data_IF_556726960979
#
_entry.id   IF_556726960979
#
_cell.length_a   1.000
_cell.length_b   1.000
_cell.length_c   1.000
_cell.angle_alpha   90.00
_cell.angle_beta   90.00
_cell.angle_gamma   90.00
#
_symmetry.space_group_name_H-M   'P 1'
#
loop_
_entity.id
_entity.type
_entity.pdbx_description
1 polymer ?
#
# COMPACT_ATOMS: atom_id res chain seq x y z
N UNK A 1 -21.43 12.04 -24.35
CA UNK A 1 -19.78 11.30 -24.48
C UNK A 1 -19.34 12.40 -23.48
N UNK A 2 -18.91 11.89 -21.73
CA UNK A 2 -18.34 12.73 -21.35
C UNK A 2 -17.07 13.14 -21.43
N UNK A 3 -16.46 14.35 -21.65
CA UNK A 3 -15.54 15.21 -22.77
C UNK A 3 -14.34 14.78 -21.50
N UNK A 4 -14.78 15.53 -20.09
CA UNK A 4 -14.07 15.67 -19.01
C UNK A 4 -13.50 14.67 -18.40
N UNK A 5 -14.22 13.48 -18.54
CA UNK A 5 -13.32 12.12 -18.57
C UNK A 5 -12.15 11.90 -19.22
N UNK A 6 -12.56 11.94 -20.72
CA UNK A 6 -11.61 11.44 -21.40
C UNK A 6 -10.14 12.73 -21.72
N UNK A 7 -10.97 13.98 -21.28
CA UNK A 7 -9.90 14.57 -21.26
C UNK A 7 -8.61 14.35 -19.78
N UNK A 8 -9.49 14.22 -18.96
CA UNK A 8 -8.65 12.98 -17.39
C UNK A 8 -7.70 12.17 -18.28
N UNK A 9 -8.20 10.93 -18.41
CA UNK A 9 -7.78 10.03 -19.26
C UNK A 9 -6.44 10.14 -19.63
N UNK A 10 -6.32 10.70 -20.93
CA UNK A 10 -5.48 11.39 -22.28
C UNK A 10 -4.19 12.57 -20.87
N UNK A 11 -4.57 13.60 -19.86
CA UNK A 11 -3.56 14.00 -19.56
C UNK A 11 -2.93 13.40 -18.79
N UNK A 12 -3.76 12.17 -17.92
CA UNK A 12 -2.90 10.90 -16.83
C UNK A 12 -2.67 9.75 -17.63
N UNK A 13 -2.50 9.61 -18.33
CA UNK A 13 -1.99 8.07 -18.68
C UNK A 13 -1.10 7.89 -18.93
N UNK A 14 0.25 8.85 -19.13
CA UNK A 14 1.47 7.88 -18.15
C UNK A 14 1.54 7.11 -17.44
N UNK A 15 0.81 7.95 -16.31
CA UNK A 15 0.47 7.59 -14.30
C UNK A 15 -0.26 5.86 -14.71
N UNK A 16 -1.67 6.54 -15.34
CA UNK A 16 -2.31 5.09 -15.34
C UNK A 16 -1.91 3.90 -16.10
N UNK A 17 -0.70 3.92 -16.99
CA UNK A 17 -0.05 3.05 -18.05
C UNK A 17 1.22 2.37 -17.51
N UNK A 18 1.56 3.01 -16.04
CA UNK A 18 3.03 2.53 -16.01
C UNK A 18 2.87 1.18 -14.93
N UNK A 19 1.87 0.62 -14.86
CA UNK A 19 1.32 -0.42 -13.86
C UNK A 19 1.94 -1.94 -15.30
N UNK A 20 1.70 -1.38 -16.33
CA UNK A 20 2.04 -2.41 -17.74
C UNK A 20 3.23 -2.61 -17.65
N UNK A 21 4.12 -1.32 -16.52
CA UNK A 21 5.75 -1.96 -16.97
C UNK A 21 6.32 -3.06 -15.78
N UNK A 22 5.22 -3.62 -15.10
CA UNK A 22 5.28 -4.85 -14.24
C UNK A 22 5.51 -6.14 -14.91
N UNK A 23 5.96 -7.35 -14.31
CA UNK A 23 5.78 -8.49 -15.07
C UNK A 23 3.78 -8.83 -15.23
N UNK A 24 3.54 -9.57 -15.98
CA UNK A 24 2.22 -9.65 -15.99
C UNK A 24 1.29 -10.55 -15.25
N UNK A 25 2.14 -11.15 -14.57
CA UNK A 25 1.88 -12.41 -13.36
C UNK A 25 1.48 -11.36 -12.25
N UNK A 26 1.93 -10.44 -11.83
CA UNK A 26 1.42 -9.74 -10.35
C UNK A 26 0.94 -8.59 -10.93
N UNK A 27 0.13 -8.32 -12.48
CA UNK A 27 -0.54 -6.96 -12.96
C UNK A 27 -1.78 -7.09 -12.04
N UNK A 28 -2.32 -8.46 -11.86
CA UNK A 28 -3.36 -8.56 -11.60
C UNK A 28 -3.77 -7.87 -10.08
N UNK A 29 -2.46 -8.33 -9.11
CA UNK A 29 -2.45 -7.53 -7.79
C UNK A 29 -2.78 -5.91 -7.69
N UNK A 30 -1.72 -5.98 -8.70
CA UNK A 30 -1.77 -3.82 -8.69
C UNK A 30 -2.83 -3.58 -9.15
N UNK A 31 -3.74 -3.65 -9.98
CA UNK A 31 -5.42 -3.16 -10.71
C UNK A 31 -6.10 -3.08 -9.64
N UNK A 32 -6.15 -4.62 -8.71
CA UNK A 32 -7.18 -4.69 -7.86
C UNK A 32 -7.14 -3.91 -6.62
N UNK A 33 -8.24 -3.06 -6.59
CA UNK A 33 -8.65 -2.04 -5.22
C UNK A 33 -9.18 -2.97 -4.07
N UNK A 34 -9.62 -4.29 -4.44
CA UNK A 34 -9.87 -5.16 -3.34
C UNK A 34 -9.42 -5.10 -2.04
N UNK A 35 -7.97 -5.52 -1.99
CA UNK A 35 -7.99 -4.92 -0.32
C UNK A 35 -7.97 -3.86 0.38
N UNK A 36 -7.78 -2.66 -0.69
CA UNK A 36 -8.14 -1.17 -0.04
C UNK A 36 -10.07 -0.92 0.25
N UNK A 37 -10.76 -1.58 -0.75
CA UNK A 37 -12.38 -1.80 -0.38
C UNK A 37 -12.33 -2.38 0.92
N UNK A 38 -11.80 -3.67 1.12
CA UNK A 38 -12.52 -4.34 2.24
C UNK A 38 -11.52 -3.17 3.43
N UNK A 39 -10.42 -2.66 3.75
CA UNK A 39 -9.95 -1.59 4.18
C UNK A 39 -10.72 -0.75 4.85
N UNK A 40 -10.96 -0.09 3.29
CA UNK A 40 -12.28 1.25 3.92
C UNK A 40 -13.27 0.57 4.58
N UNK A 41 -13.99 -0.51 3.53
CA UNK A 41 -15.30 -0.55 4.20
C UNK A 41 -15.04 -1.37 5.71
N UNK A 42 -14.23 -1.52 6.26
CA UNK A 42 -14.09 -2.38 7.65
C UNK A 42 -13.75 -0.71 8.62
N UNK A 43 -12.87 0.60 8.09
CA UNK A 43 -12.71 1.59 9.03
C UNK A 43 -14.06 2.21 8.89
N UNK A 44 -15.04 2.31 7.93
CA UNK A 44 -16.28 2.27 7.60
C UNK A 44 -17.27 2.05 8.96
N UNK A 45 -17.13 0.80 8.46
CA UNK A 45 -18.30 -0.03 9.53
C UNK A 45 -17.87 0.37 11.25
N UNK A 46 -16.21 0.33 12.00
CA UNK A 46 -16.23 0.63 12.76
C UNK A 46 -16.52 2.19 13.18
N UNK A 47 -16.68 3.09 12.31
CA UNK A 47 -17.01 4.61 12.74
C UNK A 47 -17.98 4.76 12.57
N UNK A 48 -18.49 3.57 11.76
CA UNK A 48 -20.53 4.27 11.74
C UNK A 48 -21.19 4.02 13.29
N UNK A 49 -20.53 3.31 14.20
CA UNK A 49 -20.85 2.79 15.21
C UNK A 49 -20.78 4.11 16.17
N UNK A 50 -19.79 4.97 15.90
CA UNK A 50 -19.35 5.97 17.25
C UNK A 50 -20.03 7.08 16.19
N UNK A 51 -21.09 7.69 17.06
CA UNK A 51 -21.84 8.68 16.73
C UNK A 51 -21.24 10.29 16.37
N UNK A 52 -20.49 10.24 17.41
CA UNK A 52 -19.16 11.86 17.53
C UNK A 52 -18.50 11.49 18.25
N UNK A 53 -17.07 11.34 17.44
CA UNK A 53 -15.75 11.51 18.28
C UNK A 53 -15.37 12.19 19.27
N UNK A 54 -15.01 11.81 20.33
CA UNK A 54 -14.70 13.53 20.99
C UNK A 54 -13.11 14.08 21.11
N UNK A 55 -11.90 13.15 20.44
CA UNK A 55 -10.96 13.31 20.07
C UNK A 55 -10.49 13.51 18.83
N UNK A 56 -9.44 14.02 17.60
CA UNK A 56 -9.07 13.72 16.61
C UNK A 56 -7.92 12.00 17.20
N UNK A 57 -7.21 12.32 18.34
CA UNK A 57 -6.51 10.89 18.41
C UNK A 57 -7.41 9.28 18.53
N UNK A 58 -8.60 9.46 18.54
CA UNK A 58 -9.67 8.15 18.73
C UNK A 58 -9.60 7.77 17.35
N UNK A 59 -10.11 8.62 16.30
CA UNK A 59 -10.14 8.64 15.18
C UNK A 59 -8.91 7.37 14.24
N UNK A 60 -7.30 8.30 14.81
CA UNK A 60 -6.25 7.61 14.59
C UNK A 60 -5.69 6.48 15.43
N UNK A 61 -6.40 6.17 16.36
CA UNK A 61 -6.18 4.85 16.78
C UNK A 61 -7.11 3.92 16.52
N UNK A 62 -8.73 4.09 15.79
CA UNK A 62 -9.66 3.36 15.07
C UNK A 62 -8.58 3.06 13.97
N UNK A 63 -7.86 3.80 13.09
CA UNK A 63 -7.51 3.77 11.99
C UNK A 63 -6.12 2.90 11.99
N UNK A 64 -5.39 3.07 12.97
CA UNK A 64 -3.92 1.97 13.63
C UNK A 64 -4.99 0.58 13.99
N UNK A 65 -5.58 0.60 14.91
CA UNK A 65 -5.90 -0.72 15.30
C UNK A 65 -7.03 -1.94 13.89
N UNK A 66 -7.35 -0.97 12.81
CA UNK A 66 -7.70 -1.72 12.02
C UNK A 66 -6.53 -2.24 11.04
N UNK A 67 -5.55 -1.29 10.82
CA UNK A 67 -4.39 -1.35 10.04
C UNK A 67 -3.58 -2.99 10.52
N UNK A 68 -3.07 -2.58 12.00
CA UNK A 68 -3.14 -3.74 12.63
C UNK A 68 -3.41 -5.04 12.34
N UNK A 69 -5.12 -4.73 13.02
CA UNK A 69 -5.51 -6.57 12.64
C UNK A 69 -5.75 -6.81 11.13
N UNK A 70 -5.67 -6.21 10.27
CA UNK A 70 -5.37 -6.51 8.71
C UNK A 70 -4.23 -6.97 8.36
N UNK A 71 -3.31 -6.51 8.98
CA UNK A 71 -1.97 -6.38 8.43
C UNK A 71 -1.40 -8.11 9.47
N UNK A 72 -2.03 -8.14 10.61
CA UNK A 72 -2.20 -9.86 11.17
C UNK A 72 -2.54 -10.60 10.43
N UNK A 73 -3.96 -10.59 9.44
CA UNK A 73 -4.15 -11.24 8.88
C UNK A 73 -4.01 -11.78 7.51
N UNK A 74 -3.47 -10.77 6.86
CA UNK A 74 -2.60 -11.08 5.53
C UNK A 74 -1.57 -11.22 5.49
N UNK A 75 -0.55 -10.89 6.65
CA UNK A 75 0.97 -11.85 7.05
C UNK A 75 1.14 -13.31 6.74
N UNK A 76 0.02 -13.98 6.37
CA UNK A 76 0.30 -15.58 5.94
C UNK A 76 -0.16 -15.30 4.52
N UNK A 77 -0.42 -14.38 4.11
CA UNK A 77 -0.84 -15.07 2.39
C UNK A 77 -0.09 -14.65 1.80
N UNK A 78 0.24 -16.01 0.98
CA UNK A 78 1.07 -15.32 -0.46
C UNK A 78 0.52 -14.97 -1.56
N UNK A 79 0.97 -14.59 -2.19
CA UNK A 79 0.50 -13.46 -3.64
C UNK A 79 0.84 -14.44 -5.08
N UNK A 80 -0.41 -14.46 -5.48
CA UNK A 80 -0.23 -15.43 -6.19
C UNK A 80 0.69 -14.81 -7.83
N UNK A 81 1.57 -16.06 -7.99
CA UNK A 81 2.32 -15.96 -8.78
C UNK A 81 3.66 -15.18 -8.96
N UNK A 82 3.41 -15.01 -7.38
CA UNK A 82 4.83 -14.08 -7.28
C UNK A 82 6.23 -14.53 -7.30
N UNK A 83 6.28 -15.51 -6.89
CA UNK A 83 7.41 -16.45 -7.28
C UNK A 83 7.80 -16.38 -8.46
N UNK A 84 7.14 -16.06 -9.98
CA UNK A 84 7.22 -16.47 -11.41
C UNK A 84 8.05 -14.99 -11.66
N UNK A 85 7.52 -13.88 -10.96
CA UNK A 85 7.59 -12.74 -11.16
C UNK A 85 8.86 -11.86 -10.48
N UNK A 86 9.65 -12.79 -9.59
CA UNK A 86 10.21 -12.13 -8.39
C UNK A 86 11.97 -12.03 -9.17
N UNK A 87 12.37 -12.35 -10.36
CA UNK A 87 13.37 -11.84 -10.74
C UNK A 87 13.35 -10.46 -11.37
N UNK A 88 12.30 -10.56 -12.04
CA UNK A 88 11.98 -9.61 -12.80
C UNK A 88 12.01 -8.50 -12.04
N UNK A 89 11.18 -8.24 -11.19
CA UNK A 89 11.13 -7.36 -9.74
C UNK A 89 12.25 -6.98 -9.40
N UNK A 90 13.26 -7.45 -9.21
CA UNK A 90 14.48 -7.48 -8.57
C UNK A 90 15.50 -6.52 -9.43
N UNK A 91 15.30 -7.25 -11.04
CA UNK A 91 15.92 -6.35 -11.86
C UNK A 91 15.75 -4.69 -12.39
N UNK A 92 14.36 -4.88 -11.47
CA UNK A 92 13.34 -3.59 -11.68
C UNK A 92 13.91 -2.92 -10.53
N UNK A 93 13.90 -3.22 -9.43
CA UNK A 93 13.92 -2.67 -8.05
C UNK A 93 15.56 -2.26 -8.23
N UNK A 94 16.53 -2.69 -8.42
CA UNK A 94 17.93 -2.59 -8.69
C UNK A 94 17.92 -1.56 -9.72
N UNK A 95 17.56 -1.47 -11.21
CA UNK A 95 17.25 -0.58 -11.82
C UNK A 95 17.01 1.07 -10.91
N UNK A 96 15.92 0.99 -10.56
CA UNK A 96 15.83 2.02 -9.56
C UNK A 96 16.19 2.56 -8.74
N UNK A 97 17.19 2.02 -7.50
CA UNK A 97 17.24 1.97 -5.85
C UNK A 97 19.17 1.69 -6.07
N UNK A 98 19.50 1.07 -6.69
CA UNK A 98 21.27 0.45 -6.49
C UNK A 98 22.20 1.82 -5.95
N UNK A 99 21.68 3.40 -6.70
CA UNK A 99 22.24 4.21 -6.91
C UNK A 99 22.02 5.07 -5.05
N UNK A 100 21.18 4.63 -4.27
CA UNK A 100 20.59 5.47 -3.40
C UNK A 100 20.46 4.86 -1.49
N UNK A 101 21.42 3.57 -1.90
CA UNK A 101 21.56 3.06 -0.68
C UNK A 101 22.94 3.05 0.47
N UNK A 102 23.32 3.93 -0.10
CA UNK A 102 24.37 4.70 1.41
C UNK A 102 23.90 5.37 2.43
N UNK A 103 22.90 5.87 2.76
CA UNK A 103 21.88 6.69 3.61
C UNK A 103 21.10 6.25 4.29
N UNK A 104 20.83 5.37 4.24
CA UNK A 104 19.22 4.72 5.55
C UNK A 104 19.77 3.31 6.65
N UNK A 105 21.05 2.87 6.77
CA UNK A 105 21.36 2.44 8.03
C UNK A 105 21.83 2.93 9.39
N UNK A 106 20.91 4.07 9.61
CA UNK A 106 21.52 4.77 10.32
C UNK A 106 20.27 5.27 11.41
N UNK A 107 19.28 5.53 10.91
CA UNK A 107 17.45 5.28 11.26
C UNK A 107 17.39 3.93 12.31
N UNK A 108 17.33 3.06 12.05
CA UNK A 108 17.06 1.77 12.53
C UNK A 108 17.76 1.15 14.05
N UNK A 109 18.92 1.79 14.62
CA UNK A 109 19.46 1.53 15.23
C UNK A 109 19.45 2.15 16.63
N UNK A 110 18.44 3.25 16.54
CA UNK A 110 18.37 4.14 17.86
C UNK A 110 16.85 4.12 18.03
N UNK A 111 16.01 3.42 17.61
CA UNK A 111 14.32 3.30 17.89
C UNK A 111 14.04 2.05 18.56
N UNK A 112 15.51 0.66 18.69
CA UNK A 112 15.06 -0.19 19.33
C UNK A 112 15.89 -0.48 20.71
N UNK A 113 16.44 0.96 21.10
CA UNK A 113 17.27 1.04 22.41
C UNK A 113 16.26 1.43 23.31
N UNK A 114 15.46 2.53 22.61
CA UNK A 114 14.61 3.25 23.54
C UNK A 114 13.49 2.67 23.94
N UNK A 115 12.49 1.71 23.86
CA UNK A 115 11.78 1.26 23.67
C UNK A 115 11.28 -0.01 24.49
N UNK A 116 12.30 -0.03 25.64
CA UNK A 116 11.62 -1.41 26.63
C UNK A 116 12.86 -0.51 27.78
N UNK A 117 12.21 -0.51 29.25
CA UNK A 117 12.96 -0.56 30.11
C UNK A 117 14.32 -1.43 30.60
#
# INVERSE_FOLDING_TARGET
MYQELVNSWESNLDILTTYLRYPYEIRCMIYTTNILERFIKEVKRRTKIIEVFPNDNLVEKILYLVSVNMNERYKERKVKNFELAIDELRTIRRARYEGKQENNYNFKGEILSQAIP
#
